data_IF_781260195431
#
_entry.id   IF_781260195431
#
_cell.length_a   1.000
_cell.length_b   1.000
_cell.length_c   1.000
_cell.angle_alpha   90.00
_cell.angle_beta   90.00
_cell.angle_gamma   90.00
#
_symmetry.space_group_name_H-M   'P 1'
#
loop_
_entity.id
_entity.type
_entity.pdbx_description
1 polymer ?
#
# COMPACT_ATOMS: atom_id res chain seq x y z
N UNK A 1 1.42 1.70 23.04
CA UNK A 1 2.31 1.15 22.07
C UNK A 1 1.12 2.09 20.91
N UNK A 2 1.94 3.16 20.12
CA UNK A 2 1.39 3.98 19.17
C UNK A 2 1.24 3.12 17.77
N UNK A 3 0.47 3.10 17.01
CA UNK A 3 0.33 1.80 15.86
C UNK A 3 0.98 3.02 14.96
N UNK A 4 1.57 2.01 13.77
CA UNK A 4 2.17 3.18 12.62
C UNK A 4 1.21 2.83 11.61
N UNK A 5 0.94 4.59 10.88
CA UNK A 5 0.03 4.57 9.73
C UNK A 5 0.73 4.31 8.75
N UNK A 6 -0.03 3.01 8.08
CA UNK A 6 0.51 2.18 6.88
C UNK A 6 -0.55 2.53 5.83
N UNK A 7 0.44 2.46 4.36
CA UNK A 7 -0.15 2.64 3.03
C UNK A 7 -0.52 1.33 2.63
N UNK A 8 -1.29 0.50 1.89
CA UNK A 8 -1.33 -0.57 0.61
C UNK A 8 -1.17 0.01 -0.36
N UNK A 9 0.22 0.05 -1.18
CA UNK A 9 0.02 -0.01 -2.78
C UNK A 9 -0.61 -1.43 -3.24
N UNK A 10 -1.80 -0.90 -4.35
CA UNK A 10 -2.39 -1.71 -5.11
C UNK A 10 -3.61 -1.70 -3.90
N UNK A 11 -4.91 -1.23 -5.07
CA UNK A 11 -6.47 -1.22 -4.48
C UNK A 11 -6.64 -2.57 -4.67
N UNK A 12 -6.78 -3.14 -5.63
CA UNK A 12 -7.59 -4.39 -6.04
C UNK A 12 -7.30 -5.50 -6.41
N UNK A 13 -6.03 -5.84 -6.34
CA UNK A 13 -5.33 -6.81 -6.48
C UNK A 13 -5.37 -8.15 -5.47
N UNK A 14 -5.56 -9.18 -5.53
CA UNK A 14 -5.59 -10.51 -4.38
C UNK A 14 -4.59 -9.98 -3.21
N UNK A 15 -2.64 -9.81 -4.20
CA UNK A 15 -1.88 -9.62 -3.03
C UNK A 15 -2.25 -8.34 -1.82
N UNK A 16 -3.02 -7.12 -2.69
CA UNK A 16 -3.24 -6.07 -1.81
C UNK A 16 -4.59 -6.29 -0.73
N UNK A 17 -5.66 -7.14 -1.67
CA UNK A 17 -6.52 -7.75 -0.72
C UNK A 17 -6.43 -8.11 0.32
N UNK A 18 -5.45 -9.30 0.63
CA UNK A 18 -5.20 -10.00 1.43
C UNK A 18 -3.76 -9.43 2.18
N UNK A 19 -3.77 -8.23 1.85
CA UNK A 19 -2.73 -7.03 2.86
C UNK A 19 -3.97 -6.08 3.81
N UNK A 20 -5.02 -5.63 3.05
CA UNK A 20 -5.87 -4.92 3.87
C UNK A 20 -6.63 -5.74 5.18
N UNK A 21 -6.78 -7.38 4.23
CA UNK A 21 -7.35 -8.39 5.16
C UNK A 21 -6.81 -8.27 6.40
N UNK A 22 -5.14 -8.66 6.57
CA UNK A 22 -4.24 -8.75 7.36
C UNK A 22 -4.45 -7.50 8.65
N UNK A 23 -4.45 -6.29 7.73
CA UNK A 23 -4.24 -4.85 8.53
C UNK A 23 -5.49 -4.52 9.52
N UNK A 24 -6.81 -5.12 8.65
CA UNK A 24 -7.71 -4.68 9.14
C UNK A 24 -7.92 -4.53 10.67
N UNK A 25 -7.64 -5.38 11.48
CA UNK A 25 -7.41 -5.13 12.94
C UNK A 25 -6.08 -5.49 13.46
N UNK A 26 -5.21 -5.09 12.49
CA UNK A 26 -3.55 -5.15 13.32
C UNK A 26 -3.11 -4.51 14.43
N UNK A 27 -2.24 -5.34 15.19
CA UNK A 27 -2.19 -4.65 16.80
C UNK A 27 -0.71 -3.36 16.32
N UNK A 28 -0.05 -3.59 15.39
CA UNK A 28 1.17 -2.02 15.28
C UNK A 28 0.86 -1.73 13.61
N UNK A 29 -0.02 -2.07 12.98
CA UNK A 29 -0.20 -0.99 11.70
C UNK A 29 -1.68 -0.85 11.62
N UNK A 30 -2.07 0.42 11.20
CA UNK A 30 -3.45 0.82 11.33
C UNK A 30 -3.24 1.76 9.38
N UNK A 31 -4.17 0.89 8.77
CA UNK A 31 -4.80 1.41 7.41
C UNK A 31 -4.76 2.61 7.17
N UNK A 32 -4.43 3.39 6.75
CA UNK A 32 -4.43 4.94 6.58
C UNK A 32 -4.64 5.19 5.40
N UNK A 33 -4.24 4.79 4.04
CA UNK A 33 -4.21 5.18 2.72
C UNK A 33 -4.41 3.94 1.95
N UNK A 34 -4.83 3.94 0.74
CA UNK A 34 -5.01 2.98 -0.63
C UNK A 34 -4.28 3.72 -1.28
N UNK A 35 -3.70 3.50 -2.36
CA UNK A 35 -2.73 3.47 -3.50
C UNK A 35 -3.27 2.54 -4.69
N UNK A 36 -4.08 3.19 -5.60
CA UNK A 36 -4.45 2.21 -6.66
C UNK A 36 -3.84 2.84 -8.14
N UNK A 37 -4.89 1.97 -9.09
CA UNK A 37 -4.15 3.18 -10.72
C UNK A 37 -5.26 3.60 -10.81
N UNK A 38 -5.23 4.67 -12.13
CA UNK A 38 -6.08 5.59 -12.10
C UNK A 38 -7.55 4.87 -12.44
N UNK A 39 -7.97 3.65 -12.98
CA UNK A 39 -9.39 2.93 -12.67
C UNK A 39 -9.66 2.78 -11.68
N UNK A 40 -9.08 3.01 -10.33
CA UNK A 40 -9.56 2.58 -8.92
C UNK A 40 -9.41 3.73 -8.14
N UNK A 41 -8.39 4.83 -8.12
CA UNK A 41 -8.48 6.21 -8.05
C UNK A 41 -9.56 6.92 -7.77
N UNK A 42 -9.77 7.28 -6.57
CA UNK A 42 -10.99 8.37 -6.67
C UNK A 42 -12.55 7.47 -6.23
N UNK A 43 -12.43 6.30 -6.51
CA UNK A 43 -13.16 5.56 -5.66
C UNK A 43 -13.01 5.45 -4.28
N UNK A 44 -13.98 4.62 -3.35
CA UNK A 44 -13.99 4.91 -2.13
C UNK A 44 -13.66 2.90 -2.20
N UNK A 45 -12.95 3.15 -0.86
CA UNK A 45 -12.37 1.72 -1.12
C UNK A 45 -13.02 0.44 -0.93
N UNK A 46 -14.32 1.02 -0.17
CA UNK A 46 -15.40 -0.29 0.16
C UNK A 46 -16.00 -0.63 -1.08
N UNK A 47 -16.06 0.53 -2.15
CA UNK A 47 -16.84 0.07 -3.67
C UNK A 47 -15.67 -0.75 -4.36
N UNK A 48 -14.49 -1.12 -3.78
CA UNK A 48 -13.76 -2.26 -4.72
C UNK A 48 -14.24 -3.48 -4.81
N UNK A 49 -14.35 -3.98 -5.78
CA UNK A 49 -15.16 -5.36 -6.13
C UNK A 49 -13.51 -6.78 -4.88
N UNK A 50 -14.36 -7.48 -4.03
CA UNK A 50 -13.55 -7.91 -3.66
C UNK A 50 -13.89 -9.48 -3.50
N UNK A 51 -12.57 -10.23 -4.25
CA UNK A 51 -12.00 -11.34 -4.93
C UNK A 51 -11.69 -12.41 -4.01
N UNK A 52 -11.38 -12.18 -2.86
CA UNK A 52 -10.86 -13.30 -2.30
C UNK A 52 -12.41 -14.20 -1.33
N UNK A 53 -12.09 -15.45 -1.45
CA UNK A 53 -13.03 -16.35 -0.95
C UNK A 53 -14.01 -16.04 0.41
N UNK A 54 -12.67 -15.68 1.37
CA UNK A 54 -12.98 -15.34 2.57
C UNK A 54 -13.89 -14.06 2.71
N UNK A 55 -14.74 -13.98 3.87
CA UNK A 55 -15.64 -12.16 3.57
C UNK A 55 -14.81 -11.17 3.98
N UNK A 56 -15.19 -9.90 3.46
CA UNK A 56 -14.72 -9.40 3.52
C UNK A 56 -14.91 -8.38 5.23
N UNK A 57 -13.63 -8.13 5.45
CA UNK A 57 -13.77 -7.58 6.82
C UNK A 57 -14.04 -6.11 6.40
N UNK A 58 -14.42 -5.66 7.74
CA UNK A 58 -15.00 -4.07 8.09
C UNK A 58 -13.06 -3.75 7.39
N UNK A 59 -13.08 -2.90 6.70
CA UNK A 59 -12.10 -1.14 6.07
C UNK A 59 -12.80 -0.64 6.31
N UNK A 60 -10.91 0.76 7.01
CA UNK A 60 -11.35 2.21 7.04
C UNK A 60 -12.23 2.73 5.69
N UNK A 61 -13.16 3.91 5.55
CA UNK A 61 -13.50 4.48 5.37
C UNK A 61 -12.43 5.54 4.48
N UNK A 62 -12.13 4.87 3.11
CA UNK A 62 -11.03 5.24 2.65
C UNK A 62 -11.20 5.48 1.15
N UNK A 63 -10.67 7.08 -0.23
CA UNK A 63 -10.56 6.98 -0.97
C UNK A 63 -9.13 6.45 -1.57
N UNK A 64 -9.72 5.96 -2.74
CA UNK A 64 -8.19 5.41 -3.52
C UNK A 64 -7.08 6.23 -3.86
N UNK A 65 -6.47 6.50 -3.82
CA UNK A 65 -5.42 7.30 -4.05
C UNK A 65 -4.79 7.13 -5.22
N UNK A 66 -4.15 8.06 -6.18
CA UNK A 66 -3.92 7.53 -7.72
C UNK A 66 -2.49 7.54 -7.67
N UNK A 67 -1.60 6.04 -8.05
CA UNK A 67 -0.11 5.81 -8.05
C UNK A 67 0.57 6.77 -9.14
N UNK A 68 -0.11 7.62 -9.99
CA UNK A 68 0.15 8.44 -10.80
C UNK A 68 0.15 9.66 -10.88
N UNK A 69 -0.31 9.90 -9.44
CA UNK A 69 0.02 11.68 -9.47
C UNK A 69 1.22 11.92 -8.69
N UNK A 70 1.77 13.03 -9.40
CA UNK A 70 3.36 13.66 -9.26
C UNK A 70 3.35 13.88 -7.62
N UNK A 71 2.47 14.13 -7.02
CA UNK A 71 2.63 14.47 -5.39
C UNK A 71 2.22 13.14 -4.53
N UNK A 72 2.22 12.54 -4.95
CA UNK A 72 1.45 11.27 -3.92
C UNK A 72 2.54 11.00 -3.03
N UNK A 73 3.91 11.52 -3.19
CA UNK A 73 4.62 10.88 -1.74
C UNK A 73 4.56 12.28 -0.95
N UNK A 74 4.36 13.45 -1.18
CA UNK A 74 3.55 14.45 -0.09
C UNK A 74 2.13 14.21 0.58
N UNK A 75 1.52 13.98 -0.42
CA UNK A 75 -0.04 13.37 0.24
C UNK A 75 -0.25 12.26 1.13
N UNK A 76 0.79 11.33 0.89
CA UNK A 76 1.13 10.08 2.30
C UNK A 76 2.03 10.75 3.54
N UNK A 77 2.94 11.56 2.97
CA UNK A 77 3.59 12.38 4.51
C UNK A 77 2.84 13.22 5.09
N UNK A 78 1.63 14.03 4.23
CA UNK A 78 1.06 14.84 5.24
C UNK A 78 -0.48 14.26 6.02
N UNK A 79 -0.17 12.92 5.49
CA UNK A 79 -1.05 11.93 6.05
C UNK A 79 -0.21 10.92 7.30
N UNK A 80 0.78 11.34 7.76
CA UNK A 80 1.37 10.85 8.28
C UNK A 80 1.81 9.66 8.21
N UNK A 81 1.73 9.13 6.91
CA UNK A 81 2.20 7.62 7.00
C UNK A 81 3.72 7.18 6.87
N UNK A 82 4.00 6.22 7.75
CA UNK A 82 5.42 5.69 7.71
C UNK A 82 5.79 4.27 7.57
N UNK A 83 4.58 3.71 6.84
CA UNK A 83 4.50 2.29 6.54
C UNK A 83 4.08 2.07 5.16
N UNK A 84 4.55 1.80 4.18
CA UNK A 84 4.20 1.31 3.07
C UNK A 84 4.25 -0.07 2.60
N UNK A 85 3.44 -0.95 2.35
CA UNK A 85 3.21 -2.34 1.46
C UNK A 85 2.96 -2.43 0.33
N UNK A 86 3.95 -2.57 -0.49
CA UNK A 86 4.19 -2.60 -2.10
C UNK A 86 3.23 -4.29 -2.57
N UNK A 87 1.93 -3.93 -2.71
CA UNK A 87 1.30 -4.97 -3.53
C UNK A 87 1.22 -4.74 -4.62
N UNK A 88 2.17 -4.07 -5.67
CA UNK A 88 2.03 -3.72 -6.76
C UNK A 88 2.22 -4.14 -8.43
N UNK A 89 2.64 -4.92 -9.01
CA UNK A 89 3.50 -5.77 -9.94
C UNK A 89 5.05 -4.63 -10.28
N UNK A 90 5.90 -5.39 -10.14
CA UNK A 90 7.32 -5.43 -10.21
C UNK A 90 7.61 -4.11 -11.45
N UNK A 91 6.84 -3.94 -12.68
CA UNK A 91 7.39 -2.75 -13.91
C UNK A 91 6.26 -1.24 -13.37
N UNK A 92 6.07 -1.17 -12.40
CA UNK A 92 5.17 -0.16 -11.58
C UNK A 92 5.78 -0.14 -10.38
N UNK A 93 6.38 -0.71 -9.39
CA UNK A 93 7.28 -1.17 -8.21
C UNK A 93 8.47 0.18 -8.47
N UNK A 94 9.52 0.00 -9.38
CA UNK A 94 10.35 0.23 -9.10
C UNK A 94 10.42 1.86 -8.83
N UNK A 95 9.73 3.06 -9.46
CA UNK A 95 10.04 4.53 -9.22
C UNK A 95 9.50 4.71 -8.17
N UNK A 96 8.05 4.11 -7.70
CA UNK A 96 7.20 4.44 -6.45
C UNK A 96 7.84 4.04 -4.99
N UNK A 97 8.13 2.84 -5.63
CA UNK A 97 9.06 2.05 -4.18
C UNK A 97 10.20 3.18 -3.47
N UNK A 98 11.17 3.32 -4.57
CA UNK A 98 11.78 3.93 -4.43
C UNK A 98 12.07 5.66 -3.89
N UNK A 99 11.00 6.43 -4.87
CA UNK A 99 10.64 7.37 -4.09
C UNK A 99 10.16 7.55 -2.86
N UNK A 100 8.91 6.63 -2.58
CA UNK A 100 8.65 6.47 -0.96
C UNK A 100 10.17 6.06 -0.28
N UNK A 101 11.02 5.67 -0.31
CA UNK A 101 11.88 5.28 0.12
C UNK A 101 12.98 5.64 0.86
N UNK A 102 13.05 7.18 -0.35
CA UNK A 102 14.10 7.82 -0.45
C UNK A 102 13.30 9.32 1.01
N UNK A 103 11.58 9.22 0.49
CA UNK A 103 11.03 10.46 1.54
C UNK A 103 10.99 9.59 2.88
N UNK A 104 11.46 9.00 3.50
CA UNK A 104 11.67 8.53 4.81
C UNK A 104 10.56 7.42 4.94
N UNK A 105 9.85 6.86 4.34
CA UNK A 105 8.86 6.04 4.29
C UNK A 105 9.26 4.57 3.86
N UNK A 106 9.27 3.65 5.27
CA UNK A 106 9.54 2.45 5.02
C UNK A 106 8.80 1.34 4.19
N UNK A 107 9.42 0.76 3.31
CA UNK A 107 8.94 0.10 2.22
C UNK A 107 9.06 -1.40 2.56
N UNK A 108 8.16 -2.30 2.68
CA UNK A 108 7.59 -3.51 2.65
C UNK A 108 7.31 -4.34 1.42
N UNK A 109 8.00 -4.43 0.43
CA UNK A 109 7.59 -5.09 -0.88
C UNK A 109 7.75 -6.55 -1.31
N UNK A 110 6.12 -7.19 -1.88
CA UNK A 110 6.29 -8.42 -2.51
C UNK A 110 7.02 -8.34 -3.58
N UNK A 111 7.29 -7.22 -4.62
CA UNK A 111 7.31 -7.22 -5.56
C UNK A 111 8.75 -7.56 -6.24
N UNK A 112 9.23 -8.18 -7.32
CA UNK A 112 10.26 -8.73 -7.68
C UNK A 112 11.26 -7.74 -7.76
N UNK A 113 11.71 -7.05 -8.07
CA UNK A 113 11.86 -5.47 -8.48
C UNK A 113 13.41 -4.91 -7.56
N UNK A 114 13.41 -5.17 -6.35
CA UNK A 114 14.25 -4.71 -5.46
C UNK A 114 14.92 -5.89 -4.50
N UNK A 115 14.12 -7.62 -5.24
CA UNK A 115 14.85 -8.40 -4.30
C UNK A 115 16.73 -9.31 -3.96
N UNK A 116 17.51 -8.58 -5.16
CA UNK A 116 18.74 -8.40 -5.65
C UNK A 116 19.14 -7.29 -5.70
N UNK A 117 19.34 -6.25 -5.02
CA UNK A 117 19.28 -5.09 -4.90
C UNK A 117 20.66 -4.88 -3.86
N UNK A 118 21.80 -4.76 -4.06
CA UNK A 118 22.81 -4.74 -2.70
C UNK A 118 22.11 -3.77 -1.57
N UNK A 119 22.07 -3.87 -0.90
CA UNK A 119 21.77 -3.00 0.23
C UNK A 119 19.91 -3.12 0.93
N UNK A 120 19.29 -3.89 0.43
CA UNK A 120 18.21 -4.36 0.69
C UNK A 120 18.00 -5.90 0.83
N UNK A 121 17.66 -6.36 2.03
CA UNK A 121 17.11 -7.28 2.51
C UNK A 121 16.22 -8.19 1.70
N UNK A 122 16.54 -9.45 1.24
CA UNK A 122 15.17 -10.55 1.30
C UNK A 122 14.90 -11.21 2.44
N UNK A 123 13.41 -11.51 3.39
CA UNK A 123 13.18 -11.92 4.22
C UNK A 123 12.18 -12.63 4.06
N UNK A 124 12.38 -14.04 4.40
CA UNK A 124 11.61 -15.28 4.44
C UNK A 124 10.58 -14.95 6.25
#
# INVERSE_FOLDING_TARGET
>A
MQRHNAVVLGASGLVAQRMQQRLANHPWFQLKAVVGSQRTAGRTLDSIDWKLPEKKPVLPNLTVLDAEDENIVEQLKDAGISVAFSCIPASIADPLELALASSGIAVFSNASAFRRCDGIPLVI
#
